data_IF_171788255492
#
_entry.id   IF_171788255492
#
_cell.length_a   1.000
_cell.length_b   1.000
_cell.length_c   1.000
_cell.angle_alpha   90.00
_cell.angle_beta   90.00
_cell.angle_gamma   90.00
#
_symmetry.space_group_name_H-M   'P 1'
#
loop_
_entity.id
_entity.type
_entity.pdbx_description
1 polymer ?
#
# COMPACT_ATOMS: atom_id res chain seq x y z
N UNK A 1 -17.54 -6.78 2.77
CA UNK A 1 -16.52 -7.67 3.32
C UNK A 1 -15.67 -7.44 4.39
N UNK A 2 -15.05 -8.41 5.20
CA UNK A 2 -14.16 -8.22 6.43
C UNK A 2 -13.32 -8.58 6.12
N UNK A 3 -11.99 -8.59 6.77
CA UNK A 3 -10.88 -8.57 6.85
C UNK A 3 -10.10 -9.59 8.00
N UNK A 4 -9.69 -10.55 8.36
CA UNK A 4 -9.29 -10.92 9.64
C UNK A 4 -7.73 -10.77 9.37
N UNK A 5 -7.10 -10.01 10.63
CA UNK A 5 -5.57 -9.89 10.62
C UNK A 5 -4.82 -11.29 9.90
N UNK A 6 -5.43 -12.62 10.38
CA UNK A 6 -4.65 -13.43 10.07
C UNK A 6 -4.65 -14.62 8.84
N UNK A 7 -5.75 -13.60 7.98
CA UNK A 7 -5.47 -14.26 6.90
C UNK A 7 -7.09 -14.75 6.22
N UNK A 8 -8.16 -14.80 6.72
CA UNK A 8 -9.23 -14.81 6.81
C UNK A 8 -10.07 -14.02 6.05
N UNK A 9 -10.71 -13.54 4.93
CA UNK A 9 -11.66 -12.31 4.05
C UNK A 9 -13.09 -13.32 4.19
N UNK A 10 -14.02 -11.93 4.98
CA UNK A 10 -15.30 -13.06 4.55
C UNK A 10 -16.59 -12.30 3.65
N UNK A 11 -17.13 -12.44 3.44
CA UNK A 11 -18.32 -11.70 2.28
C UNK A 11 -19.13 -12.66 2.99
N UNK A 12 -20.39 -11.35 3.49
CA UNK A 12 -22.08 -11.01 3.93
C UNK A 12 -22.65 -10.12 3.37
N UNK A 13 -24.04 -10.80 3.70
CA UNK A 13 -25.29 -9.61 2.92
C UNK A 13 -25.30 -7.92 3.75
N UNK A 14 -25.13 -7.12 3.42
CA UNK A 14 -24.87 -5.76 4.06
C UNK A 14 -26.44 -5.72 4.59
N UNK A 15 -26.92 -6.25 5.50
CA UNK A 15 -28.47 -5.97 6.20
C UNK A 15 -28.28 -5.92 7.39
N UNK A 16 -29.79 -5.85 8.31
CA UNK A 16 -29.13 -5.81 9.64
C UNK A 16 -29.44 -7.25 10.37
N UNK A 17 -30.17 -7.71 9.58
CA UNK A 17 -30.47 -9.06 10.00
C UNK A 17 -29.30 -10.33 9.80
N UNK A 18 -28.40 -10.05 9.58
CA UNK A 18 -27.28 -10.85 8.66
C UNK A 18 -26.86 -11.84 9.90
N UNK A 19 -26.77 -13.31 9.65
CA UNK A 19 -26.64 -14.31 10.79
C UNK A 19 -25.38 -15.01 10.69
N UNK A 20 -24.99 -14.96 9.24
CA UNK A 20 -24.12 -15.90 8.54
C UNK A 20 -23.09 -15.19 7.47
N UNK A 21 -21.84 -15.63 7.33
CA UNK A 21 -20.95 -14.90 6.74
C UNK A 21 -20.22 -16.54 5.38
N UNK A 22 -19.78 -16.15 4.40
CA UNK A 22 -19.00 -16.72 3.39
C UNK A 22 -17.56 -16.51 3.65
N UNK A 23 -16.77 -18.10 3.63
CA UNK A 23 -15.45 -17.60 3.54
C UNK A 23 -15.15 -17.22 1.97
N UNK A 24 -14.78 -15.74 1.63
CA UNK A 24 -14.29 -15.10 0.38
C UNK A 24 -13.06 -15.88 0.19
N UNK A 25 -11.83 -15.44 0.78
CA UNK A 25 -11.10 -16.76 0.44
C UNK A 25 -9.69 -16.45 2.03
N UNK A 26 -9.07 -17.84 2.21
CA UNK A 26 -8.05 -17.72 3.42
C UNK A 26 -6.80 -17.71 2.58
N UNK A 27 -5.50 -16.39 2.83
CA UNK A 27 -4.40 -16.24 2.37
C UNK A 27 -3.42 -17.00 3.52
N UNK A 28 -3.67 -17.81 4.75
CA UNK A 28 -3.18 -17.84 5.58
C UNK A 28 -1.71 -17.32 6.04
N UNK A 29 -2.04 -16.06 6.12
CA UNK A 29 -0.81 -15.02 6.39
C UNK A 29 -1.73 -13.43 6.76
N UNK A 30 -0.85 -12.94 7.50
CA UNK A 30 -1.24 -11.43 8.27
C UNK A 30 -1.42 -10.59 6.89
N UNK A 31 -2.84 -10.46 7.02
CA UNK A 31 -3.79 -9.20 5.94
C UNK A 31 -3.52 -7.74 6.51
N UNK A 32 -3.31 -6.97 6.10
CA UNK A 32 -3.01 -5.38 5.98
C UNK A 32 -4.23 -4.70 5.10
N UNK A 33 -4.35 -5.19 3.73
CA UNK A 33 -4.96 -4.18 3.07
C UNK A 33 -6.01 -4.90 1.88
N UNK A 34 -7.10 -4.55 1.96
CA UNK A 34 -8.19 -4.95 1.20
C UNK A 34 -8.84 -4.32 0.22
N UNK A 35 -8.66 -3.67 -0.91
CA UNK A 35 -9.43 -3.53 -2.09
C UNK A 35 -10.44 -3.99 -3.06
N UNK A 36 -11.39 -3.05 -3.43
CA UNK A 36 -11.82 -3.66 -4.53
C UNK A 36 -11.72 -3.30 -5.76
N UNK A 37 -11.65 -3.65 -6.94
CA UNK A 37 -11.84 -2.84 -8.36
C UNK A 37 -13.26 -2.07 -8.56
N UNK A 38 -12.84 -0.42 -8.96
CA UNK A 38 -13.79 0.38 -9.32
C UNK A 38 -14.73 -0.49 -10.22
N UNK A 39 -14.65 -1.72 -11.14
CA UNK A 39 -15.46 -2.71 -11.91
C UNK A 39 -15.58 -4.11 -11.14
N UNK A 40 -15.29 -4.46 -9.72
CA UNK A 40 -15.71 -5.19 -9.20
C UNK A 40 -17.36 -6.30 -9.65
N UNK A 41 -17.91 -5.58 -9.69
CA UNK A 41 -19.56 -6.15 -10.32
C UNK A 41 -18.98 -7.01 -11.62
N UNK A 42 -18.28 -6.18 -12.31
CA UNK A 42 -17.84 -6.64 -13.96
C UNK A 42 -17.00 -7.38 -14.29
N UNK A 43 -15.85 -7.48 -13.05
CA UNK A 43 -14.43 -8.33 -13.59
C UNK A 43 -14.32 -9.33 -12.27
N UNK A 44 -14.90 -9.16 -11.06
CA UNK A 44 -14.32 -10.16 -9.69
C UNK A 44 -13.35 -9.29 -9.34
N UNK A 45 -12.57 -8.99 -9.94
CA UNK A 45 -10.79 -8.27 -8.82
C UNK A 45 -11.22 -7.75 -7.52
N UNK A 46 -10.33 -8.31 -6.72
CA UNK A 46 -9.59 -7.80 -5.56
C UNK A 46 -8.91 -8.00 -5.18
N UNK A 47 -7.95 -7.07 -4.22
CA UNK A 47 -6.72 -6.45 -3.65
C UNK A 47 -6.47 -6.77 -2.36
N UNK A 48 -5.19 -7.62 -2.56
CA UNK A 48 -5.33 -8.42 -0.88
C UNK A 48 -3.69 -7.77 -0.67
N UNK A 49 -3.04 -7.38 0.75
CA UNK A 49 -2.11 -7.23 0.61
C UNK A 49 -1.47 -7.68 2.28
N UNK A 50 -0.61 -8.73 1.93
CA UNK A 50 -0.55 -9.76 3.55
C UNK A 50 1.25 -9.73 3.32
N UNK A 51 1.43 -10.08 4.46
CA UNK A 51 2.82 -10.48 5.05
C UNK A 51 3.30 -11.48 4.31
N UNK A 52 4.78 -12.28 4.02
CA UNK A 52 5.52 -13.05 3.54
C UNK A 52 5.83 -14.02 5.06
N UNK A 53 5.35 -15.30 5.01
CA UNK A 53 6.38 -15.91 6.39
C UNK A 53 7.82 -15.52 6.27
N UNK A 54 8.43 -15.17 6.95
CA UNK A 54 9.96 -15.22 7.01
C UNK A 54 10.63 -16.15 7.68
N UNK A 55 10.04 -16.84 8.06
CA UNK A 55 10.28 -18.86 8.25
C UNK A 55 10.43 -19.49 6.81
N UNK A 56 10.12 -19.11 5.96
CA UNK A 56 9.81 -20.05 4.48
C UNK A 56 10.15 -19.31 2.95
N UNK A 57 9.56 -18.19 3.29
CA UNK A 57 9.81 -17.50 1.85
C UNK A 57 11.02 -16.52 2.07
N UNK A 58 11.97 -16.64 0.75
CA UNK A 58 12.84 -15.55 0.43
C UNK A 58 12.65 -15.17 -0.82
N UNK A 59 12.34 -13.22 -0.96
CA UNK A 59 12.93 -12.00 -0.28
C UNK A 59 11.67 -12.41 1.20
N UNK A 60 11.76 -11.88 2.09
CA UNK A 60 10.79 -12.10 2.97
C UNK A 60 10.81 -10.50 2.84
N UNK A 61 9.02 -10.52 2.78
CA UNK A 61 8.74 -9.19 2.30
C UNK A 61 6.85 -9.08 2.60
N UNK A 62 6.54 -7.84 2.18
CA UNK A 62 5.16 -7.65 1.83
C UNK A 62 4.67 -7.66 0.60
N UNK A 63 3.37 -7.78 0.25
CA UNK A 63 2.66 -8.60 -1.08
C UNK A 63 1.49 -8.02 -0.82
N UNK A 64 1.63 -7.71 -2.64
CA UNK A 64 0.30 -7.37 -2.77
C UNK A 64 -0.21 -7.88 -4.09
N UNK A 65 -1.31 -8.90 -3.93
CA UNK A 65 -1.93 -9.05 -4.84
C UNK A 65 -3.47 -9.46 -5.49
N UNK A 66 -3.47 -9.60 -6.44
CA UNK A 66 -4.72 -9.23 -7.27
C UNK A 66 -5.79 -10.75 -7.02
N UNK A 67 -6.54 -10.70 -6.86
CA UNK A 67 -7.21 -12.48 -6.91
C UNK A 67 -8.73 -12.08 -7.63
N UNK A 68 -9.58 -12.78 -8.05
CA UNK A 68 -10.63 -12.93 -8.75
C UNK A 68 -11.92 -14.13 -7.99
N UNK A 69 -13.03 -13.79 -8.13
CA UNK A 69 -14.12 -14.28 -7.22
C UNK A 69 -14.66 -15.29 -8.39
N UNK A 70 -15.39 -16.12 -8.05
CA UNK A 70 -15.74 -17.20 -8.78
C UNK A 70 -17.00 -16.55 -9.57
N UNK A 71 -17.12 -17.21 -11.17
CA UNK A 71 -18.50 -16.99 -11.50
C UNK A 71 -19.26 -17.27 -10.99
N UNK A 72 -19.71 -18.33 -11.32
CA UNK A 72 -20.72 -19.48 -10.37
C UNK A 72 -20.91 -19.04 -8.98
N UNK A 73 -20.27 -18.20 -8.40
CA UNK A 73 -20.35 -17.94 -6.80
C UNK A 73 -19.23 -16.71 -6.49
N UNK A 74 -19.24 -15.78 -6.30
CA UNK A 74 -19.31 -14.52 -6.47
C UNK A 74 -18.90 -14.27 -4.84
N UNK A 75 -19.41 -14.79 -4.01
CA UNK A 75 -18.79 -15.02 -2.13
C UNK A 75 -17.67 -16.02 -1.86
N UNK A 76 -16.65 -16.50 -3.05
CA UNK A 76 -15.72 -17.33 -2.87
C UNK A 76 -14.34 -17.08 -3.89
N UNK A 77 -13.31 -16.82 -4.20
CA UNK A 77 -11.92 -16.60 -4.80
C UNK A 77 -12.05 -18.16 -5.42
N UNK A 78 -11.85 -17.62 -6.85
CA UNK A 78 -11.55 -18.23 -7.69
C UNK A 78 -10.01 -19.17 -7.09
N UNK A 79 -9.80 -20.89 -7.10
CA UNK A 79 -8.72 -20.78 -6.91
C UNK A 79 -7.35 -21.03 -7.99
N UNK A 80 -6.10 -20.31 -7.40
CA UNK A 80 -5.50 -20.59 -8.32
C UNK A 80 -5.72 -18.93 -9.24
N UNK A 81 -6.44 -17.99 -8.80
CA UNK A 81 -7.01 -16.99 -9.54
C UNK A 81 -5.68 -15.63 -9.02
N UNK A 82 -4.39 -16.08 -7.83
CA UNK A 82 -3.81 -15.21 -7.68
C UNK A 82 -2.91 -14.46 -8.40
N UNK A 83 -3.08 -13.41 -9.03
CA UNK A 83 -1.67 -12.71 -9.41
C UNK A 83 -0.54 -11.55 -8.72
N UNK A 84 0.40 -12.08 -8.40
CA UNK A 84 1.39 -10.96 -7.89
C UNK A 84 1.54 -9.70 -8.04
N UNK A 85 1.32 -8.30 -7.91
CA UNK A 85 1.47 -7.47 -8.36
C UNK A 85 2.72 -6.47 -8.08
N UNK A 86 3.09 -6.38 -6.76
CA UNK A 86 4.11 -5.39 -5.97
C UNK A 86 4.45 -6.31 -4.60
N UNK A 87 6.16 -6.22 -4.43
CA UNK A 87 6.59 -7.15 -3.10
C UNK A 87 7.63 -5.89 -2.57
N UNK A 88 7.85 -5.47 -1.63
CA UNK A 88 8.73 -4.85 -1.13
C UNK A 88 9.28 -5.66 0.64
N UNK A 89 10.42 -5.12 0.79
CA UNK A 89 10.59 -5.92 2.35
C UNK A 89 10.16 -5.38 3.17
N UNK A 90 9.92 -6.43 3.97
CA UNK A 90 9.16 -6.65 5.73
C UNK A 90 9.86 -6.29 6.41
N UNK A 91 9.42 -5.76 7.45
CA UNK A 91 10.41 -5.50 8.80
C UNK A 91 9.36 -5.13 10.01
N UNK A 92 9.24 -4.05 10.77
CA UNK A 92 8.80 -3.89 11.59
C UNK A 92 7.68 -2.80 11.04
N UNK A 93 7.76 -1.79 9.70
CA UNK A 93 6.86 -1.51 9.39
C UNK A 93 6.76 -1.57 8.02
N UNK A 94 5.64 -2.27 7.75
CA UNK A 94 5.21 -2.92 6.93
C UNK A 94 3.83 -2.09 5.62
N UNK A 95 2.99 -1.09 6.45
CA UNK A 95 2.27 -0.71 5.69
C UNK A 95 1.24 -1.24 5.45
N UNK A 96 0.59 -1.64 3.91
CA UNK A 96 -0.29 -2.41 3.34
C UNK A 96 -1.42 -1.55 2.92
N UNK A 97 -2.10 -0.65 3.15
CA UNK A 97 -3.36 0.23 3.08
C UNK A 97 -3.20 0.20 1.40
N UNK A 98 -4.51 -0.44 1.27
CA UNK A 98 -5.12 -0.57 -0.52
C UNK A 98 -6.16 0.58 -0.89
N UNK A 99 -6.21 1.65 -1.78
CA UNK A 99 -7.49 2.25 -2.15
C UNK A 99 -7.54 2.69 -3.73
N UNK A 100 -8.07 2.46 -4.14
CA UNK A 100 -8.67 2.92 -5.86
C UNK A 100 -9.00 4.68 -5.30
N UNK A 101 -7.68 5.67 -6.22
CA UNK A 101 -8.14 6.83 -6.17
C UNK A 101 -8.84 7.02 -6.94
N UNK A 102 -9.37 8.35 -6.98
CA UNK A 102 -10.91 8.90 -8.09
C UNK A 102 -10.77 9.11 -9.98
N UNK A 103 -9.06 8.55 -9.63
CA UNK A 103 -8.35 8.83 -11.48
C UNK A 103 -8.33 7.10 -11.68
N UNK A 104 -9.15 6.31 -10.91
CA UNK A 104 -9.41 4.84 -11.33
C UNK A 104 -7.89 3.79 -11.12
N UNK A 105 -6.85 4.27 -10.70
CA UNK A 105 -5.19 3.61 -9.85
C UNK A 105 -5.81 3.18 -8.52
N UNK A 106 -4.83 2.62 -8.74
CA UNK A 106 -4.52 1.88 -7.11
C UNK A 106 -3.03 1.99 -6.39
N UNK A 107 -3.44 2.72 -5.12
CA UNK A 107 -2.66 3.48 -4.52
C UNK A 107 -2.23 2.44 -3.44
N UNK A 108 -1.02 2.49 -3.07
CA UNK A 108 -0.52 1.19 -2.10
C UNK A 108 0.69 2.04 -1.16
N UNK A 109 0.08 1.58 0.20
CA UNK A 109 1.23 2.36 1.51
C UNK A 109 2.10 1.24 1.71
N UNK A 110 3.03 1.90 1.54
CA UNK A 110 4.71 1.00 1.96
C UNK A 110 5.20 1.76 3.26
N UNK A 111 5.48 0.89 4.33
CA UNK A 111 6.49 1.44 5.41
C UNK A 111 7.82 1.20 5.13
N UNK A 112 8.79 1.69 5.99
CA UNK A 112 10.06 2.07 5.27
C UNK A 112 10.53 0.93 5.95
N UNK A 113 10.49 -0.35 6.01
CA UNK A 113 10.61 -2.02 6.26
C UNK A 113 11.74 -1.68 7.13
N UNK A 114 11.69 -1.02 8.60
CA UNK A 114 12.37 -0.96 9.33
C UNK A 114 12.16 -1.30 10.84
N UNK A 115 12.57 -1.38 12.05
CA UNK A 115 12.20 -1.89 12.97
C UNK A 115 12.25 -0.68 13.84
N UNK A 116 13.50 0.10 13.77
CA UNK A 116 13.40 1.48 14.96
C UNK A 116 14.70 2.59 13.68
N UNK A 117 13.79 3.62 13.86
CA UNK A 117 14.48 4.80 13.43
C UNK A 117 15.57 4.37 11.69
N UNK A 118 14.62 3.82 11.08
CA UNK A 118 14.59 3.61 9.93
C UNK A 118 16.22 3.42 9.58
N UNK A 119 16.35 2.27 10.30
CA UNK A 119 17.67 1.68 10.09
C UNK A 119 17.93 0.89 8.61
N UNK A 120 17.62 1.28 7.95
CA UNK A 120 18.01 0.75 6.34
C UNK A 120 17.73 2.15 5.29
N UNK A 121 18.08 3.17 6.40
CA UNK A 121 17.55 4.60 5.64
C UNK A 121 16.37 4.69 4.15
N UNK A 122 15.63 3.68 4.62
CA UNK A 122 14.93 4.03 3.19
C UNK A 122 13.77 4.77 3.31
N UNK A 123 13.52 5.92 4.12
CA UNK A 123 12.31 7.05 4.52
C UNK A 123 12.46 8.24 3.17
N UNK A 124 14.17 8.57 3.17
CA UNK A 124 14.40 9.36 1.96
C UNK A 124 14.74 8.68 0.43
N UNK A 125 14.96 7.63 0.60
CA UNK A 125 15.34 6.65 -0.71
C UNK A 125 14.67 6.03 -1.58
N UNK A 126 13.98 7.14 -2.82
CA UNK A 126 13.32 6.68 -3.66
C UNK A 126 13.74 5.33 -4.85
N UNK A 127 15.26 4.82 -4.76
CA UNK A 127 14.87 3.80 -5.52
C UNK A 127 14.71 2.33 -5.21
N UNK A 128 13.88 2.18 -3.93
CA UNK A 128 12.88 1.28 -3.67
C UNK A 128 11.99 1.87 -3.31
N UNK A 129 10.61 0.43 -2.71
CA UNK A 129 9.45 0.69 -2.59
C UNK A 129 8.91 1.33 -1.46
N UNK A 130 10.20 1.35 -0.43
CA UNK A 130 9.71 1.50 1.10
C UNK A 130 9.34 2.93 1.30
N UNK A 131 8.42 3.39 2.82
CA UNK A 131 8.21 4.67 3.20
C UNK A 131 7.40 5.25 1.99
N UNK A 132 6.75 4.82 1.58
CA UNK A 132 6.42 5.46 0.26
C UNK A 132 4.35 4.97 0.37
N UNK A 133 4.10 6.09 -0.79
CA UNK A 133 2.51 5.58 -1.31
C UNK A 133 2.91 5.83 -3.17
N UNK A 134 2.66 4.36 -3.06
CA UNK A 134 2.78 3.88 -4.37
C UNK A 134 1.59 4.26 -5.38
N UNK A 135 1.42 4.64 -6.81
CA UNK A 135 0.32 4.19 -7.70
C UNK A 135 0.68 3.78 -9.07
N UNK A 136 -0.53 2.88 -9.24
CA UNK A 136 -0.16 1.85 -10.23
C UNK A 136 -1.39 1.79 -11.19
N UNK A 137 -1.24 1.76 -11.98
CA UNK A 137 -2.48 0.61 -13.19
C UNK A 137 -2.89 -0.75 -13.10
N UNK A 138 -3.72 -0.54 -12.85
CA UNK A 138 -3.69 -2.22 -12.73
C UNK A 138 -4.50 -3.23 -13.36
N UNK A 139 -5.25 -2.07 -14.79
CA UNK A 139 -5.34 -2.67 -15.88
C UNK A 139 -4.81 -2.87 -17.17
N UNK A 140 -4.05 -2.06 -17.30
CA UNK A 140 -3.04 -2.39 -18.45
C UNK A 140 -1.20 -3.17 -17.30
N UNK A 141 -0.68 -3.42 -18.19
CA UNK A 141 0.62 -4.26 -18.08
C UNK A 141 1.78 -3.42 -19.21
N UNK A 142 2.91 -3.37 -18.17
CA UNK A 142 4.23 -3.54 -18.90
C UNK A 142 4.87 -4.37 -18.83
N UNK A 143 5.60 -4.89 -20.18
CA UNK A 143 6.72 -5.51 -20.07
C UNK A 143 7.37 -6.11 -18.48
N UNK A 144 7.28 -7.54 -18.13
CA UNK A 144 7.77 -8.12 -16.77
C UNK A 144 6.69 -7.85 -15.65
N UNK A 145 5.78 -7.24 -15.48
CA UNK A 145 5.03 -6.63 -14.51
C UNK A 145 3.75 -7.18 -14.86
N UNK A 146 2.82 -7.00 -13.42
CA UNK A 146 1.40 -7.68 -13.38
C UNK A 146 0.40 -6.29 -13.40
N UNK A 147 1.06 -5.12 -13.97
CA UNK A 147 1.09 -3.75 -13.67
C UNK A 147 1.39 -2.63 -14.44
N UNK A 148 0.78 -1.65 -14.99
CA UNK A 148 1.39 -0.70 -15.80
C UNK A 148 2.01 0.33 -15.10
N UNK A 149 3.15 1.34 -14.43
CA UNK A 149 3.20 2.75 -14.15
C UNK A 149 2.42 3.29 -15.03
N UNK A 150 1.96 5.09 -14.54
CA UNK A 150 1.11 5.66 -14.91
C UNK A 150 2.57 6.69 -15.36
N UNK A 151 1.87 6.99 -16.91
CA UNK A 151 2.67 8.15 -17.14
C UNK A 151 3.43 9.31 -16.35
N UNK A 152 2.08 9.61 -15.75
CA UNK A 152 1.86 10.93 -15.14
C UNK A 152 2.45 10.80 -13.48
N UNK A 153 3.00 9.92 -13.23
CA UNK A 153 3.92 9.61 -11.44
C UNK A 153 4.56 10.50 -12.30
N UNK A 154 5.25 10.89 -10.46
CA UNK A 154 5.99 12.12 -10.13
C UNK A 154 7.55 11.73 -10.83
N UNK A 155 7.94 10.49 -10.61
CA UNK A 155 9.28 9.91 -10.37
C UNK A 155 9.90 9.23 -11.85
N UNK A 156 8.82 9.05 -12.94
CA UNK A 156 8.85 8.19 -14.05
C UNK A 156 9.93 8.45 -15.06
N UNK A 157 10.50 9.56 -14.80
CA UNK A 157 11.76 10.18 -15.48
C UNK A 157 12.63 10.80 -14.70
N UNK A 158 13.00 10.54 -13.52
CA UNK A 158 13.65 10.31 -12.38
C UNK A 158 14.90 9.60 -12.40
N UNK A 159 15.97 10.01 -12.59
CA UNK A 159 16.93 8.37 -12.97
C UNK A 159 17.45 7.64 -11.43
N UNK A 160 17.40 6.21 -11.41
CA UNK A 160 17.58 5.47 -10.64
C UNK A 160 16.09 5.06 -9.79
N UNK A 161 15.05 6.17 -9.98
CA UNK A 161 13.95 6.44 -9.18
C UNK A 161 13.07 5.20 -9.61
N UNK A 162 11.76 4.60 -8.43
CA UNK A 162 11.28 3.41 -8.95
C UNK A 162 9.74 4.32 -9.16
N UNK A 163 9.21 4.33 -10.81
CA UNK A 163 8.30 5.17 -11.11
C UNK A 163 6.82 5.26 -10.41
N UNK A 164 7.30 3.74 -9.79
CA UNK A 164 5.43 3.44 -8.98
C UNK A 164 5.14 4.87 -7.59
N UNK A 165 6.74 5.40 -7.32
CA UNK A 165 6.26 6.21 -6.48
C UNK A 165 5.70 7.64 -7.00
N UNK A 166 4.56 7.81 -5.87
CA UNK A 166 3.64 9.03 -6.00
C UNK A 166 3.91 10.17 -5.06
N UNK A 167 4.22 9.38 -3.63
CA UNK A 167 4.94 10.63 -2.16
C UNK A 167 5.89 9.35 -1.73
N UNK A 168 6.76 9.87 -0.85
CA UNK A 168 7.73 9.76 0.05
C UNK A 168 7.71 10.11 1.47
N UNK A 169 8.86 9.47 1.76
CA UNK A 169 9.50 10.36 3.32
C UNK A 169 8.65 9.97 4.47
N UNK A 170 7.59 8.60 4.01
CA UNK A 170 6.79 8.03 5.33
C UNK A 170 7.48 6.90 6.01
N UNK A 171 7.20 6.92 7.29
CA UNK A 171 7.62 5.63 8.43
C UNK A 171 6.85 4.47 8.20
N UNK A 172 5.44 4.80 8.43
CA UNK A 172 4.52 3.56 8.25
C UNK A 172 3.01 4.23 8.37
N UNK A 173 2.80 4.83 6.87
CA UNK A 173 1.60 5.16 6.52
C UNK A 173 0.65 3.72 6.86
N UNK A 174 0.00 4.12 7.80
CA UNK A 174 -1.15 3.02 8.33
C UNK A 174 -2.21 3.09 7.60
N UNK A 175 -3.41 3.81 7.74
CA UNK A 175 -4.19 4.02 6.73
C UNK A 175 -4.77 5.59 5.99
N UNK A 176 -5.20 4.92 4.75
CA UNK A 176 -5.25 6.48 3.77
C UNK A 176 -6.79 6.17 3.50
N UNK A 177 -7.37 7.48 2.82
CA UNK A 177 -8.73 7.42 2.05
C UNK A 177 -8.69 8.44 1.45
N UNK A 178 -9.52 8.83 0.29
CA UNK A 178 -9.70 10.08 -0.44
C UNK A 178 -10.77 10.26 0.06
N UNK A 179 -10.88 11.96 0.41
CA UNK A 179 -11.88 12.63 0.82
C UNK A 179 -12.89 12.23 -0.71
N UNK A 180 -13.97 12.13 -0.61
CA UNK A 180 -15.10 11.89 -1.51
C UNK A 180 -15.54 13.12 -2.12
N UNK A 181 -15.22 14.63 -1.34
CA UNK A 181 -15.53 16.10 -2.01
C UNK A 181 -14.36 16.77 -2.26
N UNK A 182 -13.39 16.59 -2.08
CA UNK A 182 -12.11 17.01 -2.91
C UNK A 182 -11.33 16.27 -3.52
N UNK A 183 -10.78 15.03 -3.75
CA UNK A 183 -9.97 14.13 -4.11
C UNK A 183 -9.04 14.13 -2.97
N UNK A 184 -8.65 14.71 -2.04
CA UNK A 184 -7.77 14.73 -1.22
C UNK A 184 -7.14 13.19 -0.41
N UNK A 185 -5.98 13.09 -1.05
CA UNK A 185 -5.58 11.59 -0.30
C UNK A 185 -5.03 12.02 1.16
N UNK A 186 -5.50 11.34 2.24
CA UNK A 186 -5.26 11.97 3.81
C UNK A 186 -4.34 10.38 4.20
N UNK A 187 -3.58 10.72 4.98
CA UNK A 187 -3.27 9.42 5.55
C UNK A 187 -2.49 9.63 6.95
N UNK A 188 -2.70 8.71 7.84
CA UNK A 188 -2.29 9.11 9.07
C UNK A 188 -0.80 7.91 9.05
N UNK A 189 -0.50 8.41 9.27
CA UNK A 189 1.47 8.36 9.66
C UNK A 189 2.02 8.11 11.04
N UNK A 190 2.55 6.85 11.15
CA UNK A 190 2.60 6.24 12.81
C UNK A 190 3.88 6.76 12.87
N UNK A 191 4.45 7.43 13.60
CA UNK A 191 5.65 7.79 14.21
C UNK A 191 6.48 7.16 14.85
N UNK A 192 7.85 7.42 15.28
CA UNK A 192 8.94 6.80 16.04
C UNK A 192 8.90 6.93 17.69
N UNK A 193 9.07 8.16 18.02
CA UNK A 193 9.20 8.43 19.44
C UNK A 193 7.94 9.29 19.85
N UNK A 194 7.41 10.64 19.54
CA UNK A 194 6.84 11.57 20.16
C UNK A 194 5.68 12.00 19.43
N UNK A 195 5.61 11.55 17.90
CA UNK A 195 4.97 12.26 16.90
C UNK A 195 4.10 11.17 16.16
N UNK A 196 2.46 11.21 16.35
CA UNK A 196 1.57 11.00 15.18
C UNK A 196 1.34 11.65 14.40
N UNK A 197 1.16 11.47 13.00
CA UNK A 197 1.38 12.67 11.89
C UNK A 197 -0.21 12.31 11.57
N UNK A 198 -0.82 13.25 10.64
CA UNK A 198 -1.73 13.31 9.55
C UNK A 198 -1.60 14.33 8.46
N UNK A 199 -0.94 13.78 7.56
CA UNK A 199 -1.03 14.47 6.14
C UNK A 199 -1.62 14.26 4.96
N UNK A 200 -1.88 15.37 4.48
CA UNK A 200 -2.75 15.80 2.65
C UNK A 200 -1.25 15.08 2.26
N UNK A 201 -1.67 13.95 1.15
CA UNK A 201 -0.43 13.36 0.38
C UNK A 201 -0.67 14.34 -0.86
N UNK A 202 0.40 14.97 -1.52
CA UNK A 202 0.58 15.62 -2.61
C UNK A 202 1.65 14.98 -3.69
N UNK A 203 1.16 14.79 -4.51
CA UNK A 203 1.80 14.30 -5.93
C UNK A 203 3.47 14.61 -5.83
N UNK A 204 4.53 13.89 -5.43
CA UNK A 204 6.13 13.99 -5.71
C UNK A 204 6.54 14.44 -4.35
N UNK A 205 5.36 14.64 -3.32
CA UNK A 205 5.80 15.37 -1.73
C UNK A 205 6.71 14.32 -0.93
N UNK A 206 7.38 15.14 -0.15
CA UNK A 206 8.17 14.21 0.42
C UNK A 206 7.77 14.17 2.20
N UNK A 207 7.63 13.53 2.93
CA UNK A 207 6.90 13.72 4.38
C UNK A 207 7.84 13.99 5.33
N UNK A 208 9.44 13.88 4.86
CA UNK A 208 11.07 14.38 6.14
C UNK A 208 11.37 12.96 6.37
N UNK A 209 10.44 11.85 6.36
CA UNK A 209 10.84 10.56 7.02
C UNK A 209 12.32 9.98 6.86
N UNK A 210 13.40 9.77 7.33
CA UNK A 210 13.81 9.70 8.90
C UNK A 210 14.45 11.28 9.27
N UNK A 211 14.64 11.75 8.18
CA UNK A 211 14.97 13.45 8.57
C UNK A 211 14.34 14.10 9.74
N UNK A 212 13.34 14.02 9.24
CA UNK A 212 12.33 14.77 10.26
C UNK A 212 11.25 13.56 11.08
N UNK A 213 10.61 14.05 12.25
CA UNK A 213 9.99 13.31 12.30
C UNK A 213 8.20 14.18 12.65
N UNK A 214 7.39 14.67 12.01
CA UNK A 214 6.48 15.36 11.75
C UNK A 214 7.25 16.97 11.26
N UNK A 215 7.23 17.89 12.41
CA UNK A 215 7.95 18.95 11.70
C UNK A 215 8.94 19.22 12.86
N UNK A 216 9.55 18.19 13.43
CA UNK A 216 10.33 18.22 14.01
C UNK A 216 11.96 17.34 13.50
N UNK A 217 13.10 18.00 13.55
CA UNK A 217 14.51 16.95 13.60
C UNK A 217 14.41 15.90 14.37
N UNK A 218 14.62 14.65 13.83
CA UNK A 218 15.08 13.20 13.92
C UNK A 218 16.56 12.91 13.72
N UNK A 219 16.66 12.86 12.17
CA UNK A 219 18.07 11.99 12.20
C UNK A 219 18.23 13.75 10.69
N UNK A 220 18.76 15.03 11.43
CA UNK A 220 19.12 15.69 10.44
C UNK A 220 19.89 15.48 9.67
N UNK A 221 21.09 14.52 9.78
CA UNK A 221 22.78 14.29 9.40
C UNK A 221 22.17 13.09 8.38
N UNK A 222 20.73 12.42 7.79
CA UNK A 222 20.93 11.98 7.03
C UNK A 222 20.62 12.78 5.42
N UNK A 223 21.14 11.61 4.35
CA UNK A 223 20.80 12.41 3.16
C UNK A 223 18.79 12.87 3.17
N UNK A 224 18.80 13.19 2.29
CA UNK A 224 17.82 13.89 1.83
C UNK A 224 17.29 13.80 0.27
N UNK A 225 15.52 12.96 0.21
CA UNK A 225 15.58 12.95 -1.24
C UNK A 225 15.64 13.97 -2.03
N UNK A 226 14.84 14.06 -2.88
CA UNK A 226 15.10 15.07 -4.01
C UNK A 226 14.31 16.22 -4.09
N UNK A 227 13.08 15.70 -3.19
CA UNK A 227 12.34 16.85 -3.02
C UNK A 227 11.90 17.56 -1.82
N UNK A 228 11.64 18.85 -1.69
CA UNK A 228 11.51 19.73 -0.26
C UNK A 228 10.27 18.68 0.45
N UNK A 229 10.47 19.49 2.43
CA UNK A 229 9.84 18.60 2.98
C UNK A 229 8.79 19.16 3.11
N UNK A 230 7.36 18.26 2.91
CA UNK A 230 6.23 18.42 3.12
C UNK A 230 5.84 18.74 4.67
N UNK A 231 5.29 19.67 5.28
CA UNK A 231 5.13 19.64 6.47
C UNK A 231 3.33 18.74 6.65
N UNK A 232 3.48 18.26 8.27
CA UNK A 232 2.36 17.45 8.33
C UNK A 232 0.69 18.46 8.74
#
# INVERSE_FOLDING_TARGET
FVAERYGKIFSFENNGQTQTSDLLLDVGKVVYGLAFHPQFQRNGYFYVTYVLDDKKEEPKGTRVSRFQVRRDNPNRAEKGSEKVLLEWPSGGHNGGCLRFGPDGYLYVATGDSSGIADQYKNGQDISNLSGAILRIDVDHQDKGRGYRIPADNPFVEVEGARGEIWAYGLRQPWKFAFDRQTGDLWTGNVGQDLWEQVFVIQRGGNYGWSVMEGSHPFRPERSRGPTPFVPP
#
